data_IF_589043188965
#
_entry.id   IF_589043188965
#
_cell.length_a   1.000
_cell.length_b   1.000
_cell.length_c   1.000
_cell.angle_alpha   90.00
_cell.angle_beta   90.00
_cell.angle_gamma   90.00
#
_symmetry.space_group_name_H-M   'P 1'
#
loop_
_entity.id
_entity.type
_entity.pdbx_description
1 polymer ?
#
# COMPACT_ATOMS: atom_id res chain seq x y z
N UNK A 1 -21.34 -21.50 7.50
CA UNK A 1 -19.80 -20.89 7.82
C UNK A 1 -18.73 -21.51 5.85
N UNK A 2 -19.77 -21.88 4.71
CA UNK A 2 -18.89 -21.86 3.80
C UNK A 2 -18.95 -20.89 2.88
N UNK A 3 -19.85 -20.16 3.00
CA UNK A 3 -20.41 -18.68 1.77
C UNK A 3 -19.13 -17.74 2.19
N UNK A 4 -18.65 -17.39 3.41
CA UNK A 4 -17.25 -16.32 3.40
C UNK A 4 -16.34 -16.89 2.51
N UNK A 5 -16.21 -18.24 2.67
CA UNK A 5 -14.38 -18.48 2.33
C UNK A 5 -14.53 -18.43 0.61
N UNK A 6 -15.76 -18.84 0.14
CA UNK A 6 -16.23 -18.73 -1.50
C UNK A 6 -16.09 -16.99 -1.72
N UNK A 7 -16.76 -16.08 -1.01
CA UNK A 7 -16.43 -14.78 -1.00
C UNK A 7 -14.90 -14.41 -1.51
N UNK A 8 -14.26 -14.32 -0.13
CA UNK A 8 -12.76 -14.47 -0.47
C UNK A 8 -11.93 -14.67 -1.55
N UNK A 9 -12.33 -16.27 -2.11
CA UNK A 9 -11.70 -16.77 -3.21
C UNK A 9 -12.00 -16.00 -4.79
N UNK A 10 -13.79 -15.71 -4.81
CA UNK A 10 -13.77 -14.44 -6.30
C UNK A 10 -13.32 -13.38 -5.76
N UNK A 11 -13.24 -13.02 -4.97
CA UNK A 11 -12.49 -11.38 -4.75
C UNK A 11 -11.13 -11.32 -5.50
N UNK A 12 -10.46 -12.63 -4.57
CA UNK A 12 -9.00 -12.10 -5.03
C UNK A 12 -8.23 -12.88 -6.43
N UNK A 13 -9.65 -13.84 -7.12
CA UNK A 13 -9.51 -14.36 -8.39
C UNK A 13 -9.86 -13.03 -9.48
N UNK A 14 -10.66 -11.94 -9.01
CA UNK A 14 -11.08 -10.66 -9.55
C UNK A 14 -9.82 -9.55 -9.13
N UNK A 15 -9.51 -9.45 -8.62
CA UNK A 15 -8.12 -8.67 -8.33
C UNK A 15 -6.90 -9.34 -9.01
N UNK A 16 -6.73 -10.59 -8.93
CA UNK A 16 -5.66 -11.24 -10.24
C UNK A 16 -6.28 -11.38 -11.84
N UNK A 17 -6.77 -11.04 -12.06
CA UNK A 17 -7.83 -10.66 -13.41
C UNK A 17 -7.45 -9.39 -13.78
N UNK A 18 -7.49 -8.16 -12.70
CA UNK A 18 -7.44 -7.01 -13.38
C UNK A 18 -5.61 -6.50 -13.89
N UNK A 19 -5.69 -5.96 -15.37
CA UNK A 19 -4.73 -5.93 -15.89
C UNK A 19 -3.38 -5.42 -15.33
N UNK A 20 -1.96 -6.08 -15.25
CA UNK A 20 -1.10 -5.61 -14.20
C UNK A 20 -0.89 -3.95 -14.17
N UNK A 21 -1.30 -3.14 -15.00
CA UNK A 21 -1.28 -1.89 -15.06
C UNK A 21 -2.10 -1.23 -14.13
N UNK A 22 -3.65 -1.71 -14.57
CA UNK A 22 -4.18 -0.96 -12.84
C UNK A 22 -3.93 -1.51 -11.67
N UNK A 23 -3.50 -2.61 -11.30
CA UNK A 23 -2.97 -2.99 -10.32
C UNK A 23 -1.70 -2.24 -9.55
N UNK A 24 -1.11 -2.11 -10.61
CA UNK A 24 0.15 -0.92 -10.17
C UNK A 24 -0.07 0.52 -9.80
N UNK A 25 -0.93 0.73 -10.67
CA UNK A 25 -1.66 2.33 -10.13
C UNK A 25 -2.12 2.57 -9.17
N UNK A 26 -3.19 1.71 -9.01
CA UNK A 26 -3.45 1.58 -7.41
C UNK A 26 -2.73 1.39 -6.33
N UNK A 27 -1.57 0.72 -6.18
CA UNK A 27 -0.44 0.27 -5.23
C UNK A 27 0.28 1.61 -5.15
N UNK A 28 0.66 2.26 -6.52
CA UNK A 28 1.48 4.06 -6.64
C UNK A 28 0.63 4.71 -6.17
N UNK A 29 -0.37 4.49 -6.56
CA UNK A 29 -1.29 6.05 -5.82
C UNK A 29 -1.78 5.38 -4.02
N UNK A 30 -1.88 4.16 -3.24
CA UNK A 30 -1.77 3.93 -1.71
C UNK A 30 0.22 4.23 -1.32
N UNK A 31 1.29 4.28 -1.99
CA UNK A 31 2.45 5.01 -1.68
C UNK A 31 2.28 6.39 -1.49
N UNK A 32 1.62 7.06 -2.80
CA UNK A 32 1.73 8.51 -2.95
C UNK A 32 0.32 9.40 -1.76
N UNK A 33 -0.01 8.47 -1.15
CA UNK A 33 -0.91 8.67 -0.03
C UNK A 33 -0.22 8.73 1.44
N UNK A 34 0.87 7.25 1.28
CA UNK A 34 1.57 6.84 2.41
C UNK A 34 2.77 8.44 2.26
N UNK A 35 3.31 8.61 1.43
CA UNK A 35 4.10 9.81 1.72
C UNK A 35 3.38 11.08 1.83
N UNK A 36 2.49 11.32 1.29
CA UNK A 36 2.02 12.53 1.46
C UNK A 36 1.39 12.57 3.11
N UNK A 37 1.00 11.64 3.77
CA UNK A 37 0.56 11.52 5.50
C UNK A 37 2.10 11.18 6.16
N UNK A 38 3.45 10.94 5.40
CA UNK A 38 4.36 10.90 5.85
C UNK A 38 5.07 12.39 6.22
N UNK A 39 4.81 12.78 5.08
CA UNK A 39 4.62 14.74 5.01
C UNK A 39 4.14 15.34 5.88
N UNK A 40 2.68 14.94 5.93
CA UNK A 40 1.60 15.98 6.90
C UNK A 40 2.39 15.61 8.56
N UNK A 41 2.38 14.45 8.63
CA UNK A 41 3.17 13.96 9.99
C UNK A 41 4.40 14.42 10.48
N UNK A 42 4.81 15.02 9.45
CA UNK A 42 6.13 15.59 9.91
C UNK A 42 6.39 17.12 10.07
N UNK A 43 5.29 17.42 9.37
CA UNK A 43 5.00 19.00 9.02
C UNK A 43 4.32 19.88 9.85
N UNK A 44 3.28 18.69 10.42
CA UNK A 44 2.19 19.03 11.35
C UNK A 44 2.74 19.28 12.55
N UNK A 45 2.76 20.82 12.83
CA UNK A 45 3.08 21.48 14.25
C UNK A 45 2.56 21.08 15.52
N UNK A 46 1.65 21.34 15.38
CA UNK A 46 -0.15 20.83 16.69
C UNK A 46 0.48 19.78 17.29
N UNK A 47 1.21 18.67 17.04
CA UNK A 47 1.21 17.58 17.72
C UNK A 47 2.63 17.48 18.52
N UNK A 48 2.36 17.29 19.48
CA UNK A 48 3.87 16.34 20.29
C UNK A 48 4.83 16.00 19.78
N UNK A 49 6.10 16.07 19.80
CA UNK A 49 7.18 15.78 18.81
C UNK A 49 7.43 14.25 19.14
N UNK A 50 7.33 13.49 19.69
CA UNK A 50 6.94 11.82 20.07
C UNK A 50 5.65 11.34 19.16
N UNK A 51 4.42 11.80 19.04
CA UNK A 51 3.43 11.50 18.08
C UNK A 51 3.43 11.58 16.57
N UNK A 52 4.66 13.13 16.73
CA UNK A 52 4.79 13.29 15.23
C UNK A 52 5.86 11.96 14.63
N UNK A 53 6.59 12.04 15.39
CA UNK A 53 8.00 10.65 15.33
C UNK A 53 7.20 9.29 15.13
N UNK A 54 6.03 9.04 15.91
CA UNK A 54 5.82 7.90 16.11
C UNK A 54 4.98 7.60 14.22
N UNK A 55 3.94 8.71 14.19
CA UNK A 55 3.23 8.39 13.11
C UNK A 55 3.92 8.69 12.00
N UNK A 56 5.30 9.53 11.68
CA UNK A 56 6.09 9.92 10.33
C UNK A 56 6.95 8.16 10.33
N UNK A 57 7.41 7.74 11.26
CA UNK A 57 7.74 6.35 11.38
C UNK A 57 6.46 5.10 11.17
N UNK A 58 5.44 5.00 11.36
CA UNK A 58 4.33 4.10 11.08
C UNK A 58 4.20 4.19 9.03
N UNK A 59 4.06 5.80 9.07
CA UNK A 59 3.55 5.90 7.30
C UNK A 59 5.06 5.74 6.35
N UNK A 60 5.51 6.38 7.02
CA UNK A 60 6.85 5.70 5.98
C UNK A 60 7.40 3.82 6.29
N UNK A 61 7.24 3.53 6.92
CA UNK A 61 7.38 1.91 7.22
C UNK A 61 6.13 1.66 6.57
N UNK A 62 5.08 1.23 6.18
CA UNK A 62 4.08 1.31 5.54
C UNK A 62 4.04 1.63 3.96
N UNK A 63 4.71 3.26 3.77
CA UNK A 63 5.32 3.34 2.67
C UNK A 63 6.24 2.41 2.12
N UNK A 64 7.13 2.01 2.49
CA UNK A 64 8.51 1.39 1.92
C UNK A 64 7.98 -0.21 1.46
N UNK A 65 6.93 -0.50 2.69
CA UNK A 65 6.49 -2.31 2.60
C UNK A 65 5.58 -2.18 0.54
N UNK A 66 5.08 -1.34 0.94
CA UNK A 66 4.11 -1.36 -0.26
C UNK A 66 5.40 -0.79 -1.83
N UNK A 67 6.19 0.00 -1.75
CA UNK A 67 7.17 0.13 -2.92
C UNK A 67 7.80 -1.20 -3.00
N UNK A 68 8.05 -1.67 -1.87
CA UNK A 68 8.73 -3.68 -2.06
C UNK A 68 7.58 -4.73 -2.70
N UNK A 69 6.54 -4.11 -2.41
CA UNK A 69 5.21 -5.21 -2.84
C UNK A 69 5.14 -4.43 -4.07
N UNK A 70 5.09 -4.08 -5.02
CA UNK A 70 5.20 -3.41 -5.93
C UNK A 70 6.22 -3.66 -6.96
N UNK A 71 7.67 -3.35 -6.26
CA UNK A 71 8.51 -3.97 -7.03
C UNK A 71 8.69 -5.49 -7.14
N UNK A 72 8.35 -6.48 -6.47
CA UNK A 72 8.07 -7.85 -6.37
C UNK A 72 6.72 -8.41 -7.22
N UNK A 73 6.35 -7.09 -7.53
CA UNK A 73 4.92 -7.44 -8.81
C UNK A 73 5.63 -7.17 -9.89
N UNK A 74 6.05 -6.01 -9.88
CA UNK A 74 7.04 -5.26 -11.35
C UNK A 74 7.77 -6.64 -11.49
N UNK A 75 8.70 -7.32 -10.59
CA UNK A 75 9.82 -8.28 -10.78
C UNK A 75 9.65 -9.75 -11.57
N UNK A 76 8.06 -10.58 -11.20
CA UNK A 76 7.69 -11.18 -11.46
C UNK A 76 6.67 -11.16 -12.87
N UNK A 77 6.45 -9.76 -13.18
CA UNK A 77 5.55 -9.36 -14.46
C UNK A 77 6.76 -9.54 -15.50
N UNK A 78 7.88 -9.32 -15.00
CA UNK A 78 8.79 -8.95 -16.24
C UNK A 78 9.60 -10.49 -16.56
N UNK A 79 9.35 -11.58 -15.68
CA UNK A 79 10.03 -12.78 -15.58
C UNK A 79 8.72 -13.56 -16.58
N UNK A 80 7.29 -13.12 -16.63
CA UNK A 80 6.96 -14.04 -17.32
C UNK A 80 7.06 -13.46 -18.69
#
# INVERSE_FOLDING_TARGET
MTTLKKWNLVQWKRWNQLPLQQRSGWLVGLIALGATMTAVSATQLTSPAFWRGFMTGIWASDTLILIGFLALIQFQARKR
#
